data_IF_240812819782
#
_entry.id   IF_240812819782
#
_cell.length_a   1.000
_cell.length_b   1.000
_cell.length_c   1.000
_cell.angle_alpha   90.00
_cell.angle_beta   90.00
_cell.angle_gamma   90.00
#
_symmetry.space_group_name_H-M   'P 1'
#
loop_
_entity.id
_entity.type
_entity.pdbx_description
1 polymer ?
#
# COMPACT_ATOMS: atom_id res chain seq x y z
N UNK A 1 14.29 -8.24 -29.17
CA UNK A 1 15.62 -8.36 -28.33
C UNK A 1 15.21 -7.05 -27.22
N UNK A 2 14.72 -6.92 -26.12
CA UNK A 2 14.40 -6.49 -25.41
C UNK A 2 15.54 -5.84 -24.86
N UNK A 3 15.24 -4.57 -24.93
CA UNK A 3 16.18 -3.21 -25.03
C UNK A 3 17.03 -3.70 -23.62
N UNK A 4 18.13 -2.91 -22.70
CA UNK A 4 18.86 -3.58 -22.06
C UNK A 4 18.22 -1.72 -20.67
N UNK A 5 16.86 -2.63 -20.43
CA UNK A 5 15.77 -1.85 -19.15
C UNK A 5 16.89 -1.12 -18.09
N UNK A 6 17.45 -0.23 -17.68
CA UNK A 6 18.39 0.37 -16.95
C UNK A 6 17.52 0.00 -15.60
N UNK A 7 18.17 -1.24 -14.95
CA UNK A 7 17.21 -1.33 -13.53
C UNK A 7 17.71 -0.43 -12.75
N UNK A 8 16.58 0.68 -11.77
CA UNK A 8 16.91 1.29 -10.63
C UNK A 8 17.70 0.52 -9.33
N UNK A 9 18.64 0.39 -9.27
CA UNK A 9 19.62 -0.09 -7.95
C UNK A 9 18.38 -0.06 -6.99
N UNK A 10 18.36 -1.45 -5.75
CA UNK A 10 17.71 -1.12 -4.75
C UNK A 10 16.50 -0.83 -5.06
N UNK A 11 15.77 -1.02 -5.93
CA UNK A 11 14.16 -0.87 -6.02
C UNK A 11 13.37 -2.49 -5.95
N UNK A 12 12.79 -3.19 -6.35
CA UNK A 12 11.88 -4.02 -6.59
C UNK A 12 11.50 -4.29 -7.96
N UNK A 13 11.23 -3.28 -8.88
CA UNK A 13 10.49 -3.22 -9.80
C UNK A 13 11.72 -3.00 -10.91
N UNK A 14 12.20 -3.63 -12.01
CA UNK A 14 13.30 -3.22 -13.06
C UNK A 14 13.15 -1.50 -14.00
N UNK A 15 11.99 -1.48 -13.84
CA UNK A 15 11.43 -0.32 -14.70
C UNK A 15 10.27 0.10 -14.09
N UNK A 16 9.87 0.89 -14.98
CA UNK A 16 8.02 1.65 -15.41
C UNK A 16 7.29 0.56 -15.90
N UNK A 17 6.03 -0.19 -15.76
CA UNK A 17 5.29 -1.03 -16.56
C UNK A 17 4.32 0.02 -16.63
N UNK A 18 3.57 -0.64 -18.29
CA UNK A 18 2.44 0.29 -18.60
C UNK A 18 0.93 0.02 -17.24
N UNK A 19 0.42 0.57 -16.90
CA UNK A 19 -0.82 0.18 -16.47
C UNK A 19 -2.12 -0.47 -16.83
N UNK A 20 -2.55 -1.47 -16.92
CA UNK A 20 -3.73 -2.27 -17.35
C UNK A 20 -4.97 -1.50 -18.21
N UNK A 21 -5.38 -0.30 -16.99
CA UNK A 21 -6.49 0.04 -17.41
C UNK A 21 -6.57 1.75 -17.73
N UNK A 22 -5.35 2.00 -18.26
CA UNK A 22 -5.18 3.27 -19.07
C UNK A 22 -5.39 2.96 -20.31
N UNK A 23 -6.29 3.78 -21.29
CA UNK A 23 -6.10 3.33 -22.67
C UNK A 23 -4.96 4.14 -23.12
N UNK A 24 -4.08 5.24 -22.54
CA UNK A 24 -3.05 6.18 -23.26
C UNK A 24 -2.22 5.72 -21.99
N UNK A 25 -0.54 5.89 -22.66
CA UNK A 25 0.08 6.31 -21.62
C UNK A 25 1.05 6.80 -22.59
N UNK A 26 1.99 7.89 -21.74
CA UNK A 26 3.05 8.86 -22.13
C UNK A 26 4.37 8.09 -21.63
N UNK A 27 5.04 7.97 -22.79
CA UNK A 27 6.57 7.41 -22.09
C UNK A 27 7.26 7.74 -23.37
N UNK A 28 8.64 7.37 -23.62
CA UNK A 28 9.32 7.36 -24.42
C UNK A 28 9.25 5.92 -25.53
N UNK A 29 9.23 5.99 -26.01
CA UNK A 29 8.65 4.72 -26.95
C UNK A 29 9.75 4.96 -28.31
N UNK A 30 10.86 6.09 -28.22
CA UNK A 30 11.88 5.12 -28.87
C UNK A 30 13.02 5.79 -28.46
N UNK A 31 14.27 5.30 -28.31
CA UNK A 31 15.41 5.63 -28.11
C UNK A 31 16.21 6.64 -28.70
N UNK A 32 15.99 6.89 -29.68
CA UNK A 32 16.11 8.01 -30.57
C UNK A 32 15.25 9.16 -29.89
N UNK A 33 14.43 9.58 -29.66
CA UNK A 33 13.63 10.47 -29.32
C UNK A 33 14.14 11.78 -29.12
N UNK A 34 13.68 12.89 -28.97
CA UNK A 34 14.34 14.30 -28.58
C UNK A 34 13.62 14.37 -27.15
N UNK A 35 12.68 13.15 -26.49
CA UNK A 35 12.22 13.37 -25.27
C UNK A 35 13.26 13.32 -24.11
N UNK A 36 13.13 14.19 -23.50
CA UNK A 36 14.07 13.81 -22.16
C UNK A 36 13.69 12.25 -21.71
N UNK A 37 14.83 11.66 -20.93
CA UNK A 37 14.64 10.75 -20.28
C UNK A 37 14.14 10.48 -19.41
N UNK A 38 13.07 9.83 -19.04
CA UNK A 38 12.35 9.81 -17.76
C UNK A 38 13.39 9.17 -16.71
N UNK A 39 13.42 10.38 -15.66
CA UNK A 39 13.83 10.07 -14.56
C UNK A 39 13.28 9.08 -13.29
N UNK A 40 13.94 7.83 -13.19
CA UNK A 40 13.25 6.93 -12.73
C UNK A 40 13.30 6.59 -11.33
N UNK A 41 14.77 6.96 -10.74
CA UNK A 41 14.58 7.23 -9.32
C UNK A 41 14.30 8.47 -8.39
N UNK A 42 13.31 8.35 -8.22
CA UNK A 42 12.43 9.12 -7.74
C UNK A 42 12.19 9.37 -6.25
N UNK A 43 12.16 10.39 -5.24
CA UNK A 43 11.67 10.14 -3.89
C UNK A 43 10.45 10.06 -3.75
N UNK A 44 10.33 8.79 -2.66
CA UNK A 44 8.72 8.48 -2.54
C UNK A 44 7.78 9.61 -2.12
N UNK A 45 6.71 9.91 -2.98
CA UNK A 45 5.61 10.35 -3.04
C UNK A 45 4.55 9.77 -1.75
N UNK A 46 4.04 10.75 -1.13
CA UNK A 46 3.04 10.77 -0.06
C UNK A 46 1.71 11.34 -0.63
N UNK A 47 0.77 10.78 -1.08
CA UNK A 47 -0.74 11.19 -1.73
C UNK A 47 -1.58 10.84 -0.42
N UNK A 48 -2.16 11.55 -0.02
CA UNK A 48 -3.50 11.33 0.95
C UNK A 48 -4.77 11.34 0.26
N UNK A 49 -5.22 9.70 1.19
CA UNK A 49 -7.04 9.73 0.42
C UNK A 49 -7.95 9.72 1.16
N UNK A 50 -9.00 9.82 1.22
CA UNK A 50 -10.16 9.73 2.07
C UNK A 50 -11.09 8.83 1.84
N UNK A 51 -10.86 7.90 1.96
CA UNK A 51 -11.57 6.73 2.31
C UNK A 51 -13.11 6.63 2.87
N UNK A 52 -14.09 6.35 2.97
CA UNK A 52 -15.47 6.55 3.32
C UNK A 52 -15.49 4.83 4.81
N UNK A 53 -14.75 4.04 4.36
CA UNK A 53 -14.69 2.54 4.93
C UNK A 53 -13.25 2.40 5.04
N UNK A 54 -12.90 1.72 6.38
CA UNK A 54 -11.28 1.25 6.45
C UNK A 54 -11.35 -0.16 6.46
N UNK A 55 -12.46 -1.19 6.48
CA UNK A 55 -12.29 -2.25 6.71
C UNK A 55 -13.28 -2.88 5.37
N UNK A 56 -11.63 -4.18 4.80
CA UNK A 56 -12.63 -4.85 3.92
C UNK A 56 -12.98 -6.34 4.34
N UNK A 57 -14.18 -6.71 3.69
CA UNK A 57 -14.55 -8.12 3.84
C UNK A 57 -13.89 -8.66 2.80
N UNK A 58 -13.55 -9.59 3.51
CA UNK A 58 -12.08 -10.95 2.59
C UNK A 58 -13.28 -11.95 2.51
N UNK A 59 -13.38 -12.82 1.10
CA UNK A 59 -14.28 -13.74 1.00
C UNK A 59 -13.47 -14.78 0.01
N UNK A 60 -12.35 -15.03 0.42
CA UNK A 60 -11.85 -15.92 -0.13
C UNK A 60 -11.25 -16.95 0.78
N UNK A 61 -11.53 -18.51 0.34
CA UNK A 61 -11.81 -19.42 0.98
C UNK A 61 -10.20 -20.01 1.28
N UNK A 62 -9.81 -19.65 0.90
CA UNK A 62 -8.15 -19.83 1.23
C UNK A 62 -7.45 -19.38 2.11
N UNK A 63 -8.47 -18.09 2.96
CA UNK A 63 -7.32 -17.52 3.97
C UNK A 63 -8.10 -17.55 5.09
N UNK A 64 -7.59 -17.62 6.20
CA UNK A 64 -8.12 -17.52 7.62
C UNK A 64 -8.83 -16.64 8.28
N UNK A 65 -9.27 -15.02 7.74
CA UNK A 65 -9.60 -13.87 8.59
C UNK A 65 -10.40 -13.69 7.39
N UNK A 66 -11.50 -12.91 8.03
CA UNK A 66 -12.47 -12.60 7.64
C UNK A 66 -12.19 -10.94 7.02
N UNK A 67 -11.39 -10.09 7.97
CA UNK A 67 -11.78 -8.69 8.19
C UNK A 67 -10.14 -8.70 7.71
N UNK A 68 -9.82 -7.37 6.89
CA UNK A 68 -8.31 -6.74 6.18
C UNK A 68 -8.67 -5.39 7.00
N UNK A 69 -7.51 -4.75 6.89
CA UNK A 69 -7.49 -3.43 7.09
C UNK A 69 -5.80 -2.78 7.01
N UNK A 70 -5.85 -1.64 5.79
CA UNK A 70 -4.30 -1.53 5.54
C UNK A 70 -4.50 -0.03 5.45
N UNK A 71 -4.02 0.62 6.11
CA UNK A 71 -3.73 2.16 6.42
C UNK A 71 -2.99 2.59 4.90
N UNK A 72 -2.14 2.17 4.30
CA UNK A 72 -1.79 2.19 3.27
C UNK A 72 -1.96 1.67 2.14
N UNK A 73 -1.64 2.44 0.99
CA UNK A 73 -1.76 1.72 -0.41
C UNK A 73 -0.06 2.30 -1.26
N UNK A 74 0.25 0.81 -1.81
CA UNK A 74 1.61 1.28 -2.28
C UNK A 74 2.67 0.95 -0.63
N UNK A 75 3.94 0.65 -1.36
CA UNK A 75 4.98 -0.16 -0.26
C UNK A 75 6.42 0.74 -0.63
N UNK A 76 6.76 0.68 0.21
CA UNK A 76 8.30 1.70 0.42
C UNK A 76 9.23 0.20 0.24
N UNK A 77 8.97 -0.68 0.75
CA UNK A 77 9.62 -2.17 0.84
C UNK A 77 9.88 -2.74 -0.63
N UNK A 78 8.48 -2.51 -1.66
CA UNK A 78 8.94 -2.51 -3.31
C UNK A 78 10.01 -4.10 -3.62
N UNK A 79 9.09 -5.06 -2.62
CA UNK A 79 9.22 -6.75 -2.88
C UNK A 79 8.95 -6.99 -4.19
N UNK A 80 10.01 -7.21 -5.01
CA UNK A 80 9.83 -7.92 -6.44
C UNK A 80 8.46 -8.76 -6.60
N UNK A 81 8.20 -9.93 -5.71
CA UNK A 81 7.30 -10.69 -5.60
C UNK A 81 5.94 -10.42 -4.89
N UNK A 82 5.74 -9.01 -4.25
CA UNK A 82 4.72 -8.37 -3.86
C UNK A 82 3.41 -8.71 -4.95
N UNK A 83 2.22 -9.35 -4.33
CA UNK A 83 1.35 -10.07 -4.80
C UNK A 83 0.16 -8.79 -4.78
N UNK A 84 0.49 -7.21 -4.06
CA UNK A 84 -0.33 -6.33 -3.83
C UNK A 84 0.09 -5.47 -5.28
N UNK A 85 0.99 -5.87 -5.66
CA UNK A 85 1.39 -4.77 -6.81
C UNK A 85 0.21 -4.48 -8.01
N UNK A 86 -0.43 -5.61 -8.95
CA UNK A 86 -1.43 -5.04 -9.50
C UNK A 86 -2.37 -4.14 -8.85
N UNK A 87 -2.65 -4.14 -7.66
CA UNK A 87 -3.57 -3.21 -7.15
C UNK A 87 -3.44 -1.51 -7.11
N UNK A 88 -2.17 -1.12 -7.77
CA UNK A 88 -1.50 0.00 -7.78
C UNK A 88 -2.64 0.21 -9.02
N UNK A 89 -2.50 -0.45 -10.21
CA UNK A 89 -2.95 -0.28 -11.10
C UNK A 89 -4.52 0.28 -10.99
N UNK A 90 -5.54 -0.06 -10.56
CA UNK A 90 -6.98 0.87 -10.00
C UNK A 90 -6.84 2.08 -9.63
N UNK A 91 -5.62 2.60 -9.18
CA UNK A 91 -5.73 4.14 -8.71
C UNK A 91 -4.76 4.91 -9.87
N UNK A 92 -4.81 4.17 -11.32
CA UNK A 92 -3.82 5.08 -12.33
C UNK A 92 -2.41 4.75 -12.38
N UNK A 93 -2.29 4.26 -11.44
CA UNK A 93 -0.45 4.39 -11.08
C UNK A 93 0.10 2.80 -11.95
N UNK A 94 1.29 2.57 -11.99
CA UNK A 94 2.02 1.28 -12.19
C UNK A 94 2.17 0.60 -11.26
N UNK A 95 1.90 -1.02 -11.67
CA UNK A 95 2.47 -1.91 -10.41
C UNK A 95 3.89 -2.07 -10.21
N UNK A 96 5.02 -1.02 -10.71
CA UNK A 96 6.27 -1.19 -10.96
C UNK A 96 6.67 -0.38 -10.14
N UNK A 97 7.23 0.58 -10.41
CA UNK A 97 8.32 1.34 -9.55
C UNK A 97 6.90 2.44 -8.87
N UNK A 98 5.97 3.05 -9.33
CA UNK A 98 4.92 3.73 -8.69
C UNK A 98 4.35 3.05 -7.26
N UNK A 99 4.14 1.43 -7.68
CA UNK A 99 3.81 0.91 -6.44
C UNK A 99 4.32 0.69 -5.11
N UNK A 100 5.82 1.34 -5.55
CA UNK A 100 6.77 2.01 -4.15
C UNK A 100 7.52 2.84 -4.05
N UNK A 101 6.85 3.61 -4.97
CA UNK A 101 7.58 5.27 -5.14
C UNK A 101 6.27 6.31 -4.93
N UNK A 102 5.19 5.83 -4.93
CA UNK A 102 3.65 6.55 -4.80
C UNK A 102 3.01 5.82 -3.30
N UNK A 103 3.10 6.07 -2.35
CA UNK A 103 2.27 6.01 -1.03
C UNK A 103 0.80 6.46 -0.84
N UNK A 104 -0.42 5.97 -1.35
CA UNK A 104 -0.97 6.71 -1.03
C UNK A 104 -1.77 6.30 1.13
N UNK A 105 -2.16 6.71 1.50
CA UNK A 105 -2.23 7.56 3.07
C UNK A 105 -3.66 7.61 3.18
N UNK A 106 -4.16 6.78 4.15
CA UNK A 106 -5.79 6.61 4.61
C UNK A 106 -5.27 7.48 6.26
N UNK A 107 -4.84 8.99 6.21
CA UNK A 107 -4.91 9.65 7.44
C UNK A 107 -6.43 9.25 8.47
N UNK A 108 -7.66 9.59 8.13
CA UNK A 108 -8.61 8.95 8.42
C UNK A 108 -8.66 7.54 8.85
N UNK A 109 -8.07 6.63 9.26
CA UNK A 109 -8.30 4.92 9.72
C UNK A 109 -8.27 4.97 10.75
N UNK A 110 -7.74 5.69 11.69
CA UNK A 110 -8.27 5.44 13.11
C UNK A 110 -9.54 5.65 13.19
N UNK A 111 -10.01 6.71 12.75
CA UNK A 111 -11.47 7.55 13.35
C UNK A 111 -12.82 6.52 12.24
N UNK A 112 -12.07 5.93 11.11
CA UNK A 112 -12.93 5.09 10.47
C UNK A 112 -13.24 3.76 10.64
N UNK A 113 -12.16 3.11 11.41
CA UNK A 113 -12.14 2.24 12.68
C UNK A 113 -12.85 2.05 13.86
N UNK A 114 -12.70 3.19 14.66
CA UNK A 114 -13.56 3.42 15.78
C UNK A 114 -14.98 3.75 15.35
N UNK A 115 -15.30 4.09 14.53
CA UNK A 115 -16.54 4.44 14.02
C UNK A 115 -17.34 3.16 13.81
N UNK A 116 -16.32 1.86 13.02
CA UNK A 116 -17.31 0.97 12.80
C UNK A 116 -17.39 -0.23 13.77
N UNK A 117 -16.29 0.01 15.14
CA UNK A 117 -16.32 -1.00 16.08
C UNK A 117 -18.01 -0.22 17.08
N UNK A 118 -18.09 0.77 16.94
CA UNK A 118 -18.99 1.33 17.78
C UNK A 118 -20.61 0.94 17.00
N UNK A 119 -20.63 0.21 16.11
CA UNK A 119 -21.45 0.41 15.33
C UNK A 119 -22.28 -0.86 16.55
N UNK A 120 -23.78 -0.48 16.80
CA UNK A 120 -24.81 -1.78 17.69
C UNK A 120 -24.84 -2.75 16.53
N UNK A 121 -24.47 -3.89 16.66
CA UNK A 121 -24.25 -5.30 16.15
C UNK A 121 -23.21 -5.39 15.46
N UNK A 122 -21.95 -4.85 15.78
CA UNK A 122 -20.98 -5.10 15.51
C UNK A 122 -20.29 -6.81 15.74
N UNK A 123 -20.27 -7.44 15.26
CA UNK A 123 -19.36 -8.54 16.16
C UNK A 123 -17.95 -8.90 15.72
N UNK A 124 -17.44 -8.88 16.98
CA UNK A 124 -15.84 -9.30 17.03
C UNK A 124 -15.49 -9.99 16.47
N UNK A 125 -14.75 -10.03 15.31
CA UNK A 125 -13.83 -11.35 14.61
C UNK A 125 -12.42 -10.41 14.32
N UNK A 126 -11.35 -11.02 14.94
CA UNK A 126 -9.83 -10.47 14.26
C UNK A 126 -9.48 -9.87 12.93
N UNK A 127 -9.48 -8.26 13.31
CA UNK A 127 -9.41 -7.72 12.25
C UNK A 127 -7.35 -8.21 11.52
N UNK A 128 -7.01 -8.47 10.33
CA UNK A 128 -5.70 -8.65 9.61
C UNK A 128 -5.64 -7.39 9.14
N UNK A 129 -4.66 -6.27 10.06
CA UNK A 129 -3.64 -5.52 9.96
C UNK A 129 -2.55 -5.92 8.98
N UNK A 130 -2.37 -5.12 7.75
CA UNK A 130 -1.18 -5.65 6.68
C UNK A 130 -1.81 -6.54 5.73
N UNK A 131 -2.99 -7.31 5.38
CA UNK A 131 -3.02 -7.96 4.43
C UNK A 131 -1.95 -7.73 2.79
N UNK A 132 -2.29 -6.21 2.53
CA UNK A 132 -1.84 -6.12 1.14
C UNK A 132 -0.24 -5.00 1.20
N UNK A 133 -0.26 -4.36 2.54
CA UNK A 133 0.72 -3.15 2.41
C UNK A 133 1.24 -3.22 3.70
N UNK A 134 2.52 -2.98 3.64
CA UNK A 134 2.98 -2.94 5.15
C UNK A 134 2.76 -2.04 6.05
N UNK A 135 2.42 -2.20 7.10
CA UNK A 135 1.76 -0.63 8.21
C UNK A 135 2.87 -0.18 9.08
N UNK A 136 4.62 -1.03 9.09
CA UNK A 136 5.46 0.20 9.37
C UNK A 136 6.68 0.22 8.48
N UNK A 137 6.18 0.23 7.55
CA UNK A 137 6.67 0.86 5.80
C UNK A 137 7.53 2.12 6.63
N UNK A 138 8.63 2.56 6.17
CA UNK A 138 9.04 3.80 6.46
C UNK A 138 8.37 4.99 6.92
N UNK A 139 7.24 5.26 6.11
CA UNK A 139 6.61 6.68 6.23
C UNK A 139 5.60 6.49 7.25
N UNK A 140 5.59 5.42 7.89
CA UNK A 140 4.94 5.46 9.09
C UNK A 140 5.61 5.78 10.13
N UNK A 141 7.09 6.16 9.98
CA UNK A 141 8.01 7.12 11.25
C UNK A 141 7.48 7.89 11.46
N UNK A 142 6.51 8.60 10.56
CA UNK A 142 6.36 10.41 10.32
C UNK A 142 4.13 10.46 10.43
N UNK A 143 4.10 9.32 9.59
CA UNK A 143 2.71 9.13 9.60
C UNK A 143 2.34 8.88 11.26
N UNK A 144 2.51 7.46 11.77
CA UNK A 144 1.88 6.96 12.98
C UNK A 144 0.51 6.80 12.63
N UNK A 145 -0.03 6.43 11.72
CA UNK A 145 -1.15 5.90 11.58
C UNK A 145 -1.61 4.77 12.35
N UNK A 146 -0.91 3.58 11.99
CA UNK A 146 -0.31 2.16 12.61
C UNK A 146 -0.92 2.55 14.41
N UNK A 147 -0.09 3.32 14.69
CA UNK A 147 0.35 3.64 16.23
C UNK A 147 -1.21 3.63 16.62
N UNK A 148 -2.01 4.55 15.92
CA UNK A 148 -3.16 5.49 16.53
C UNK A 148 -3.94 3.98 16.00
N UNK A 149 -4.20 3.48 14.94
CA UNK A 149 -4.97 1.77 14.59
C UNK A 149 -4.88 0.90 16.10
N UNK A 150 -3.95 0.99 16.54
CA UNK A 150 -3.54 -0.01 17.54
C UNK A 150 -3.94 0.32 18.95
N UNK A 151 -3.89 1.98 19.44
CA UNK A 151 -4.57 2.95 20.24
C UNK A 151 -6.09 2.40 20.42
N UNK A 152 -6.93 2.32 18.81
CA UNK A 152 -8.07 2.17 19.18
C UNK A 152 -8.34 0.52 19.39
N UNK A 153 -7.55 -0.68 18.21
CA UNK A 153 -7.93 -1.64 18.91
C UNK A 153 -7.42 -2.12 20.40
N UNK A 154 -6.90 -1.55 21.44
CA UNK A 154 -6.35 -1.53 22.27
C UNK A 154 -7.46 -0.96 23.28
N UNK A 155 -7.97 0.42 23.09
CA UNK A 155 -9.03 1.33 23.65
C UNK A 155 -10.20 0.13 23.91
N UNK A 156 -10.82 -0.44 22.55
CA UNK A 156 -11.77 -1.51 22.33
C UNK A 156 -12.04 -3.04 22.47
N UNK A 157 -10.18 -3.41 23.57
CA UNK A 157 -10.28 -4.81 23.71
C UNK A 157 -10.09 -5.81 22.61
N UNK A 158 -10.24 -4.85 21.30
CA UNK A 158 -10.55 -5.47 20.03
C UNK A 158 -9.09 -6.69 19.64
N UNK A 159 -9.38 -7.96 18.80
CA UNK A 159 -8.54 -8.78 18.62
C UNK A 159 -7.89 -8.23 17.14
N UNK A 160 -6.27 -7.87 16.99
CA UNK A 160 -5.82 -7.90 15.49
C UNK A 160 -4.59 -8.87 15.49
N UNK A 161 -4.34 -9.16 14.37
CA UNK A 161 -3.50 -9.59 13.76
C UNK A 161 -2.55 -8.56 13.06
N UNK A 162 -1.33 -8.77 12.73
CA UNK A 162 -0.35 -8.20 11.83
C UNK A 162 0.89 -8.78 11.53
N UNK A 163 1.40 -8.46 10.13
CA UNK A 163 2.65 -8.60 9.66
C UNK A 163 3.19 -7.76 9.35
N UNK A 164 4.58 -7.74 9.05
CA UNK A 164 5.30 -6.85 9.09
C UNK A 164 7.21 -7.17 8.51
N UNK A 165 7.47 -6.33 7.59
CA UNK A 165 8.75 -6.60 7.87
C UNK A 165 9.76 -5.55 8.27
N UNK A 166 9.23 -4.92 9.20
CA UNK A 166 10.00 -3.52 9.54
C UNK A 166 10.05 -3.88 11.37
N UNK A 167 11.47 -3.45 11.35
CA UNK A 167 11.58 -3.48 13.00
C UNK A 167 11.01 -2.22 13.88
N UNK A 168 10.48 -1.29 12.96
CA UNK A 168 9.77 -0.29 13.36
C UNK A 168 8.56 -0.40 14.71
N UNK A 169 7.95 -1.89 14.40
CA UNK A 169 7.29 -2.22 15.25
C UNK A 169 7.50 -2.16 16.68
N UNK A 170 8.94 -2.77 16.91
CA UNK A 170 9.20 -2.45 18.37
C UNK A 170 9.14 -1.18 19.15
N UNK A 171 8.64 -0.42 18.42
CA UNK A 171 7.99 1.39 18.78
C UNK A 171 7.16 0.67 19.76
N UNK A 172 5.84 0.46 19.18
CA UNK A 172 4.18 0.38 19.70
C UNK A 172 4.51 -1.27 20.75
#
# INVERSE_FOLDING_TARGET
MAGDGEFVKGRGAGGALSNRFLQRQYGAVHPEGIDEPEELDRPTRVVEVFPKSILNRVNSPDIPFTWSLNPYQGCEHGCSYCYARPTHEYWGYDAALDFEQVVLVKRNAPELLERTLRKRGWQVDPIMLSGATDPYQPVERKERITRRLLEVFLAFGHPVRLITKNALVLRD
#
